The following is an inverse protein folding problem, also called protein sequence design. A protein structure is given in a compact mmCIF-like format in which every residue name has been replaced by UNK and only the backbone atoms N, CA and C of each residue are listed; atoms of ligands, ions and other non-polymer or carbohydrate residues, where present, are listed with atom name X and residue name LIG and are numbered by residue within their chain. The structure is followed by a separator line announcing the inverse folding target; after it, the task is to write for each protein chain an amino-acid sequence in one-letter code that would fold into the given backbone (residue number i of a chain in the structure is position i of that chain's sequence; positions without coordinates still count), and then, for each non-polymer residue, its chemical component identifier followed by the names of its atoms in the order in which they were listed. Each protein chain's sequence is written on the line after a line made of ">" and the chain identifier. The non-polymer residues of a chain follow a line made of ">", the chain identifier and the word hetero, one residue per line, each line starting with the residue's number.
data_IF_506417066691
#
_entry.id   IF_506417066691
#
_cell.length_a   1.000
_cell.length_b   1.000
_cell.length_c   1.000
_cell.angle_alpha   90.00
_cell.angle_beta   90.00
_cell.angle_gamma   90.00
#
_symmetry.space_group_name_H-M   'P 1'
#
loop_
_entity.id
_entity.type
_entity.pdbx_description
1 polymer ?
#
# COMPACT_ATOMS: atom_id res chain seq x y z
N UNK A 1 6.76 19.79 -4.70
CA UNK A 1 7.72 18.14 -4.30
C UNK A 1 6.35 17.29 -4.26
N UNK A 2 5.38 16.95 -3.84
CA UNK A 2 4.53 16.10 -4.72
C UNK A 2 3.73 15.81 -5.62
N UNK A 3 4.25 16.38 -6.62
CA UNK A 3 3.70 16.36 -7.97
C UNK A 3 5.04 15.43 -8.68
N UNK A 4 6.45 16.00 -8.23
CA UNK A 4 7.37 15.31 -8.79
C UNK A 4 7.31 13.78 -8.35
N UNK A 5 6.71 13.50 -7.23
CA UNK A 5 7.07 12.12 -6.16
C UNK A 5 5.94 11.31 -7.09
N UNK A 6 4.97 11.93 -7.52
CA UNK A 6 3.74 10.95 -8.24
C UNK A 6 3.63 10.75 -9.64
N UNK A 7 4.36 11.52 -10.37
CA UNK A 7 4.84 11.46 -11.63
C UNK A 7 6.12 11.02 -11.83
N UNK A 8 6.67 10.20 -10.91
CA UNK A 8 8.16 9.58 -11.25
C UNK A 8 7.97 7.89 -11.55
N UNK A 9 7.77 7.69 -12.85
CA UNK A 9 7.43 6.49 -13.60
C UNK A 9 7.53 5.10 -12.83
N UNK A 10 8.37 5.05 -11.17
CA UNK A 10 8.50 3.73 -10.84
C UNK A 10 7.83 4.34 -9.21
N UNK A 11 7.28 5.13 -9.26
CA UNK A 11 6.23 5.08 -8.01
C UNK A 11 4.92 4.10 -8.26
N UNK A 12 4.20 4.86 -8.55
CA UNK A 12 2.63 4.02 -9.15
C UNK A 12 3.00 2.17 -9.06
N UNK A 13 4.15 1.90 -9.69
CA UNK A 13 4.51 0.43 -9.73
C UNK A 13 4.59 0.13 -8.71
N UNK A 14 5.51 0.82 -7.19
CA UNK A 14 5.75 0.57 -6.00
C UNK A 14 4.97 0.83 -5.23
N UNK A 15 3.84 1.49 -5.67
CA UNK A 15 2.95 1.80 -4.86
C UNK A 15 1.77 0.22 -4.99
N UNK A 16 1.53 -0.01 -6.26
CA UNK A 16 0.86 -1.37 -6.66
C UNK A 16 1.37 -2.52 -5.35
N UNK A 17 3.10 -2.57 -5.68
CA UNK A 17 3.85 -3.71 -5.61
C UNK A 17 3.08 -3.88 -3.86
N UNK A 18 3.71 -2.55 -3.14
CA UNK A 18 3.83 -2.64 -1.42
C UNK A 18 1.90 -2.42 -1.27
N UNK A 19 1.04 -2.16 -1.71
CA UNK A 19 -0.46 -2.31 -1.83
C UNK A 19 -0.84 -4.01 -1.30
N UNK A 20 -0.23 -4.53 -3.32
CA UNK A 20 -0.76 -6.00 -3.05
C UNK A 20 0.25 -6.53 -1.68
N UNK A 21 1.45 -6.23 -1.41
CA UNK A 21 2.49 -6.98 -0.22
C UNK A 21 1.22 -7.11 0.88
N UNK A 22 1.21 -6.08 1.26
CA UNK A 22 0.57 -5.52 2.62
C UNK A 22 -0.67 -5.99 2.51
N UNK A 23 -1.48 -6.43 1.48
CA UNK A 23 -3.30 -6.91 1.11
C UNK A 23 -2.67 -8.20 1.64
N UNK A 24 -1.46 -9.10 1.26
CA UNK A 24 -1.28 -10.50 1.21
C UNK A 24 -1.21 -10.45 2.79
N UNK A 25 -0.50 -9.59 3.45
CA UNK A 25 0.03 -10.01 4.84
C UNK A 25 -1.36 -9.46 5.72
N UNK A 26 -2.19 -8.73 5.26
CA UNK A 26 -3.61 -8.74 6.32
C UNK A 26 -4.66 -9.54 6.13
N UNK A 27 -4.49 -9.80 5.19
CA UNK A 27 -5.34 -11.72 4.41
C UNK A 27 -4.94 -12.74 5.59
N UNK A 28 -3.43 -12.98 5.39
CA UNK A 28 -2.68 -13.57 6.43
C UNK A 28 -2.96 -13.44 7.90
N UNK A 29 -2.55 -11.85 8.49
CA UNK A 29 -2.72 -11.45 9.45
C UNK A 29 -4.42 -12.20 9.88
N UNK A 30 -5.66 -11.59 8.91
CA UNK A 30 -7.17 -12.28 9.47
C UNK A 30 -6.99 -13.63 9.42
N UNK A 31 -5.99 -14.30 8.66
CA UNK A 31 -6.53 -15.97 8.97
C UNK A 31 -6.05 -16.48 10.21
N UNK A 32 -4.39 -15.72 10.93
CA UNK A 32 -4.47 -16.36 12.42
C UNK A 32 -5.78 -15.50 13.29
N UNK A 33 -6.15 -14.77 13.46
CA UNK A 33 -7.28 -14.17 14.12
C UNK A 33 -8.78 -15.20 13.76
N UNK A 34 -9.05 -15.51 12.77
CA UNK A 34 -10.41 -16.04 12.10
C UNK A 34 -10.17 -17.91 12.04
N UNK A 35 -9.23 -18.12 11.96
CA UNK A 35 -8.39 -19.95 11.33
C UNK A 35 -9.47 -20.05 9.94
N UNK A 36 -9.82 -18.89 9.54
CA UNK A 36 -10.52 -19.48 8.29
C UNK A 36 -9.94 -18.37 6.41
N UNK A 37 -9.72 -19.27 5.74
CA UNK A 37 -9.33 -18.25 4.59
C UNK A 37 -10.40 -18.03 3.85
N UNK A 38 -11.48 -17.90 4.05
CA UNK A 38 -12.95 -17.85 2.59
C UNK A 38 -13.33 -16.47 3.62
N UNK A 39 -12.84 -15.90 4.38
CA UNK A 39 -13.33 -15.10 5.78
C UNK A 39 -13.74 -13.43 4.60
N UNK A 40 -13.02 -12.92 4.27
CA UNK A 40 -12.73 -12.35 3.04
C UNK A 40 -13.72 -11.88 2.01
N UNK A 41 -13.38 -13.05 1.18
CA UNK A 41 -14.22 -13.30 -0.08
C UNK A 41 -15.78 -13.39 0.25
N UNK A 42 -16.35 -13.87 1.37
CA UNK A 42 -17.41 -14.23 1.84
C UNK A 42 -17.92 -12.97 2.07
N UNK A 43 -17.11 -12.24 2.77
CA UNK A 43 -17.92 -10.78 3.08
C UNK A 43 -18.42 -9.91 2.59
N UNK A 44 -19.39 -8.84 2.98
CA UNK A 44 -20.15 -7.75 2.10
C UNK A 44 -18.98 -7.12 1.04
N UNK A 45 -19.66 -6.61 0.16
CA UNK A 45 -18.97 -5.64 -1.01
C UNK A 45 -18.32 -4.38 -0.29
N UNK A 46 -18.81 -3.76 0.93
CA UNK A 46 -18.19 -2.81 1.79
C UNK A 46 -16.92 -3.25 2.29
N UNK A 47 -17.07 -4.66 3.05
CA UNK A 47 -15.90 -4.98 4.01
C UNK A 47 -14.50 -5.52 2.81
N UNK A 48 -14.60 -5.57 1.47
CA UNK A 48 -13.46 -5.77 0.27
C UNK A 48 -13.27 -4.67 0.05
N UNK A 49 -14.24 -3.77 -0.39
CA UNK A 49 -14.06 -2.58 -0.52
C UNK A 49 -12.97 -1.57 0.39
N UNK A 50 -13.15 -1.81 1.67
CA UNK A 50 -12.48 -1.02 2.43
C UNK A 50 -10.88 -1.96 2.92
N UNK A 51 -11.36 -3.06 2.87
CA UNK A 51 -9.91 -3.95 2.41
C UNK A 51 -8.92 -3.22 1.40
N UNK A 52 -9.23 -3.22 0.47
CA UNK A 52 -8.50 -3.18 -1.03
C UNK A 52 -8.44 -1.28 -1.04
N UNK A 53 -9.00 -0.72 -0.21
CA UNK A 53 -9.02 1.04 -0.45
C UNK A 53 -7.79 0.78 0.90
N UNK A 54 -7.98 0.42 2.11
CA UNK A 54 -7.02 0.10 3.13
C UNK A 54 -5.80 0.11 2.93
N UNK A 55 -5.36 -1.59 1.92
CA UNK A 55 -4.39 -1.76 1.58
C UNK A 55 -3.93 -0.75 0.17
N UNK A 56 -4.43 -0.08 0.24
CA UNK A 56 -3.98 0.99 -1.30
C UNK A 56 -3.38 2.15 -0.57
N UNK A 57 -4.73 2.62 0.83
CA UNK A 57 -4.01 3.98 1.15
C UNK A 57 -2.65 3.61 2.05
N UNK A 58 -2.15 2.97 2.63
CA UNK A 58 -1.29 2.32 3.16
C UNK A 58 0.15 2.29 2.34
N UNK A 59 -0.40 1.51 1.59
CA UNK A 59 0.97 1.12 0.40
C UNK A 59 1.26 2.30 -0.91
N UNK A 60 0.07 3.26 -0.93
CA UNK A 60 0.51 4.84 -1.17
C UNK A 60 1.46 5.59 -0.05
N UNK A 61 0.98 5.19 1.16
CA UNK A 61 1.52 6.53 2.05
C UNK A 61 2.59 6.49 2.75
N UNK A 62 3.32 4.64 2.27
CA UNK A 62 4.62 4.40 2.54
C UNK A 62 5.34 4.61 1.62
N UNK A 63 5.31 4.32 0.11
CA UNK A 63 5.80 4.88 -1.15
C UNK A 63 5.53 6.10 -1.04
N UNK A 64 4.89 6.78 -1.06
CA UNK A 64 5.67 8.50 -0.83
C UNK A 64 6.35 8.71 0.69
N UNK A 65 6.34 8.29 1.62
CA UNK A 65 7.70 8.64 2.87
C UNK A 65 8.65 7.97 2.02
N UNK A 66 9.05 6.84 1.40
CA UNK A 66 9.84 6.48 0.89
C UNK A 66 10.75 7.26 -0.24
N UNK A 67 9.68 7.77 -1.10
CA UNK A 67 10.35 8.48 -2.25
C UNK A 67 10.95 10.26 -1.57
N UNK A 68 9.88 10.58 -0.95
CA UNK A 68 10.31 11.86 -0.01
C UNK A 68 11.27 11.89 0.43
N UNK A 69 11.47 10.75 1.36
CA UNK A 69 13.12 11.03 1.76
C UNK A 69 14.23 11.04 1.20
N UNK A 70 14.19 10.05 -0.37
CA UNK A 70 15.17 10.01 -0.88
C UNK A 70 15.50 10.96 -1.89
N UNK A 71 14.41 11.75 -3.01
CA UNK A 71 14.18 12.76 -3.23
C UNK A 71 15.06 14.28 -1.92
N UNK A 72 14.26 14.28 -0.81
CA UNK A 72 14.85 15.23 0.11
C UNK A 72 16.19 14.89 0.49
N UNK A 73 17.12 13.65 0.12
CA UNK A 73 18.44 13.18 -0.15
C UNK A 73 19.41 13.85 -1.12
N UNK A 74 18.44 13.63 -2.35
CA UNK A 74 19.27 13.93 -3.46
C UNK A 74 20.17 15.50 -3.20
N UNK A 75 18.23 15.71 -2.98
CA UNK A 75 18.47 17.62 -2.49
C UNK A 75 19.59 18.47 -1.91
N UNK A 76 19.55 17.49 -0.32
CA UNK A 76 20.74 18.04 0.23
C UNK A 76 22.22 18.08 -0.62
N UNK A 77 22.13 16.71 -1.24
CA UNK A 77 23.70 16.14 -1.45
C UNK A 77 24.26 17.25 -2.79
N UNK A 78 23.16 18.45 -3.62
CA UNK A 78 23.68 19.34 -4.14
C UNK A 78 23.86 20.38 -4.05
#
# INVERSE_FOLDING_TARGET
>A
MFKRIVTHKGYWKSVLVLSLVYGVIMYVIQWGFKGRWTGIFQASFKVLAVFVLGSFIVGFAITYGKFWRKLKEQEYRK
#
